data_IF_957255678753
#
_entry.id   IF_957255678753
#
_cell.length_a   1.000
_cell.length_b   1.000
_cell.length_c   1.000
_cell.angle_alpha   90.00
_cell.angle_beta   90.00
_cell.angle_gamma   90.00
#
_symmetry.space_group_name_H-M   'P 1'
#
loop_
_entity.id
_entity.type
_entity.pdbx_description
1 polymer ?
#
# COMPACT_ATOMS: atom_id res chain seq x y z
N UNK A 1 5.85 9.67 15.35
CA UNK A 1 5.93 7.80 14.96
C UNK A 1 4.58 7.15 15.80
N UNK A 2 3.75 5.99 14.66
CA UNK A 2 2.92 5.67 15.05
C UNK A 2 3.37 4.40 15.54
N UNK A 3 3.45 4.06 17.12
CA UNK A 3 3.85 2.55 17.54
C UNK A 3 2.96 1.88 17.35
N UNK A 4 3.58 0.30 17.19
CA UNK A 4 2.83 -0.97 16.85
C UNK A 4 2.97 -1.60 15.64
N UNK A 5 2.32 -2.87 15.38
CA UNK A 5 2.51 -3.55 14.07
C UNK A 5 1.57 -2.60 13.78
N UNK A 6 1.49 -2.89 12.19
CA UNK A 6 0.51 -2.20 10.68
C UNK A 6 0.60 -3.42 9.62
N UNK A 7 -0.58 -2.79 9.36
CA UNK A 7 -1.30 -3.71 8.61
C UNK A 7 -1.55 -2.85 7.64
N UNK A 8 -1.52 -3.25 6.06
CA UNK A 8 -1.94 -2.83 4.97
C UNK A 8 -2.88 -3.07 4.15
N UNK A 9 -4.31 -2.61 3.80
CA UNK A 9 -5.20 -3.45 2.88
C UNK A 9 -5.03 -3.31 1.02
N UNK A 10 -5.08 -4.07 0.67
CA UNK A 10 -4.28 -3.58 -1.32
C UNK A 10 -4.83 -4.44 -2.09
N UNK A 11 -5.27 -3.78 -3.14
CA UNK A 11 -6.53 -4.57 -3.96
C UNK A 11 -5.95 -3.68 -5.05
N UNK A 12 -6.27 -4.78 -6.62
CA UNK A 12 -6.70 -4.61 -7.80
C UNK A 12 -6.60 -3.05 -8.46
N UNK A 13 -7.77 -2.46 -7.60
CA UNK A 13 -8.20 -0.91 -7.70
C UNK A 13 -7.10 0.28 -7.17
N UNK A 14 -6.14 -0.25 -6.41
CA UNK A 14 -5.00 -0.17 -5.80
C UNK A 14 -4.12 0.44 -6.70
N UNK A 15 -4.41 1.82 -7.36
CA UNK A 15 -3.10 2.52 -8.61
C UNK A 15 -2.68 3.63 -8.64
N UNK A 16 -1.87 3.85 -9.70
CA UNK A 16 -1.08 5.19 -9.67
C UNK A 16 0.03 5.30 -8.18
N UNK A 17 -0.29 6.17 -7.25
CA UNK A 17 0.09 6.39 -6.38
C UNK A 17 -0.24 5.74 -5.44
N UNK A 18 -1.14 5.30 -5.21
CA UNK A 18 -1.29 3.36 -4.58
C UNK A 18 -0.44 2.50 -4.69
N UNK A 19 0.15 2.12 -6.17
CA UNK A 19 1.31 1.21 -6.34
C UNK A 19 2.38 1.60 -5.57
N UNK A 20 2.76 2.63 -5.45
CA UNK A 20 3.84 3.41 -4.85
C UNK A 20 3.86 3.45 -3.34
N UNK A 21 2.67 3.81 -2.60
CA UNK A 21 2.61 3.61 -1.71
C UNK A 21 2.45 1.79 -0.85
N UNK A 22 2.17 1.35 -1.62
CA UNK A 22 2.21 -0.48 -1.20
C UNK A 22 3.96 -0.65 -1.54
N UNK A 23 4.07 -0.56 -2.64
CA UNK A 23 5.94 -1.04 -2.51
C UNK A 23 6.75 -0.10 -1.84
N UNK A 24 6.47 1.04 -1.37
CA UNK A 24 7.34 1.35 -0.23
C UNK A 24 7.18 1.03 1.26
N UNK A 25 5.58 0.56 1.27
CA UNK A 25 4.94 0.10 2.55
C UNK A 25 5.76 -1.22 2.53
N UNK A 26 5.82 -2.37 1.67
CA UNK A 26 6.58 -3.26 1.72
C UNK A 26 8.15 -3.14 1.70
N UNK A 27 9.04 -2.64 1.02
CA UNK A 27 10.44 -2.11 0.89
C UNK A 27 10.76 -1.74 2.43
N UNK A 28 10.17 -0.94 3.11
CA UNK A 28 10.72 -0.77 3.85
C UNK A 28 10.23 -1.02 5.37
N UNK A 29 9.70 -2.20 4.82
CA UNK A 29 9.00 -3.30 6.14
C UNK A 29 8.36 -2.51 7.44
N UNK A 30 7.71 -1.49 6.91
CA UNK A 30 6.47 -1.13 7.56
C UNK A 30 4.99 -2.14 8.37
N UNK A 31 4.94 -3.20 7.82
CA UNK A 31 4.17 -3.90 7.79
C UNK A 31 4.01 -5.46 6.73
N UNK A 32 2.51 -5.70 6.89
CA UNK A 32 2.20 -6.69 5.77
C UNK A 32 1.18 -6.20 5.07
N UNK A 33 1.44 -6.61 3.73
CA UNK A 33 0.79 -5.89 2.75
C UNK A 33 -0.56 -7.33 2.69
N UNK A 34 -1.82 -6.60 2.56
CA UNK A 34 -2.93 -8.15 2.74
C UNK A 34 -4.12 -7.19 1.79
N UNK A 35 -4.35 -8.88 0.68
CA UNK A 35 -5.52 -8.43 -0.16
C UNK A 35 -4.89 -9.03 -1.57
N UNK A 36 -5.51 -8.22 -2.62
CA UNK A 36 -5.03 -8.44 -4.15
C UNK A 36 -3.75 -8.14 -4.61
N UNK A 37 -3.08 -8.10 -5.39
CA UNK A 37 -2.41 -7.16 -6.71
C UNK A 37 -2.84 -6.41 -6.63
N UNK A 38 -1.88 -5.28 -7.00
CA UNK A 38 -2.17 -3.70 -7.23
C UNK A 38 -2.63 -3.76 -8.72
N UNK A 39 -3.04 -2.23 -9.08
CA UNK A 39 -3.11 -2.07 -11.00
C UNK A 39 -2.19 -2.47 -11.79
N UNK A 40 -0.34 -1.66 -11.31
CA UNK A 40 0.29 -1.77 -11.74
C UNK A 40 0.58 -0.18 -13.23
N UNK A 41 -0.24 0.29 -12.92
CA UNK A 41 -0.15 1.76 -13.77
C UNK A 41 0.65 3.02 -13.14
N UNK A 42 2.16 3.10 -12.95
CA UNK A 42 3.26 4.54 -12.44
C UNK A 42 3.77 5.09 -13.49
N UNK A 43 3.43 4.47 -14.41
CA UNK A 43 3.99 5.89 -15.31
C UNK A 43 2.90 7.28 -15.40
N UNK A 44 3.83 8.75 -14.45
CA UNK A 44 3.27 9.83 -13.93
C UNK A 44 3.15 10.20 -15.17
N UNK A 45 2.15 11.42 -15.94
CA UNK A 45 1.75 12.46 -16.20
C UNK A 45 1.95 13.92 -15.94
N UNK A 46 2.69 14.90 -16.60
CA UNK A 46 2.63 16.50 -16.45
C UNK A 46 1.90 16.98 -16.85
N UNK A 47 0.66 17.42 -16.36
CA UNK A 47 -0.37 18.21 -16.78
C UNK A 47 -0.81 17.39 -18.01
N UNK A 48 -2.01 18.32 -18.87
CA UNK A 48 -2.59 18.12 -20.13
C UNK A 48 -2.02 18.56 -21.02
N UNK A 49 -1.99 18.31 -22.50
CA UNK A 49 -1.95 18.98 -23.31
C UNK A 49 -2.94 19.10 -24.31
N UNK A 50 -3.51 20.20 -24.19
CA UNK A 50 -4.78 20.71 -24.78
C UNK A 50 -5.05 20.67 -26.07
N UNK A 51 -6.01 20.62 -27.04
CA UNK A 51 -5.74 19.91 -28.24
C UNK A 51 -7.38 20.86 -28.92
N UNK A 52 -7.19 20.99 -30.75
CA UNK A 52 -7.89 21.98 -31.20
C UNK A 52 -9.08 22.13 -31.06
N UNK A 53 -9.74 21.18 -30.77
CA UNK A 53 -11.16 20.37 -30.86
C UNK A 53 -11.96 20.60 -29.14
N UNK A 54 -11.00 20.79 -27.98
CA UNK A 54 -11.34 20.92 -26.63
C UNK A 54 -10.63 19.22 -25.95
N UNK A 55 -10.36 18.76 -26.55
CA UNK A 55 -9.77 17.38 -26.29
C UNK A 55 -8.22 17.80 -25.29
N UNK A 56 -8.13 16.52 -24.73
CA UNK A 56 -6.41 16.97 -23.97
C UNK A 56 -5.76 15.27 -24.17
N UNK A 57 -4.80 15.72 -23.92
CA UNK A 57 -3.78 14.33 -24.15
C UNK A 57 -3.34 14.27 -22.80
N UNK A 58 -3.24 12.87 -22.58
CA UNK A 58 -2.13 12.38 -21.41
C UNK A 58 -1.28 12.03 -21.46
N UNK A 59 0.45 12.12 -21.58
CA UNK A 59 1.00 11.52 -22.13
C UNK A 59 1.74 10.99 -20.91
N UNK A 60 2.33 9.40 -20.96
CA UNK A 60 3.36 8.91 -19.74
C UNK A 60 4.89 9.55 -20.02
N UNK A 61 5.53 10.23 -18.45
CA UNK A 61 6.60 11.14 -18.81
C UNK A 61 7.63 10.77 -18.15
N UNK A 62 7.01 9.88 -16.63
CA UNK A 62 8.02 9.80 -15.53
C UNK A 62 7.72 8.46 -14.88
N UNK A 63 8.84 7.24 -14.47
CA UNK A 63 7.88 6.04 -13.87
C UNK A 63 9.34 5.94 -13.04
N UNK A 64 8.83 5.07 -12.11
CA UNK A 64 9.97 4.83 -10.48
C UNK A 64 10.79 3.47 -11.23
N UNK A 65 11.81 3.17 -11.32
CA UNK A 65 12.85 2.47 -11.24
C UNK A 65 12.96 2.12 -9.75
N UNK A 66 13.90 0.95 -9.75
CA UNK A 66 14.61 0.05 -8.13
C UNK A 66 15.61 0.77 -7.97
N UNK A 67 16.15 0.88 -6.75
CA UNK A 67 17.11 1.68 -6.39
C UNK A 67 18.70 1.42 -7.21
N UNK A 68 18.54 0.09 -7.79
CA UNK A 68 20.25 0.26 -8.32
C UNK A 68 19.67 0.84 -9.98
N UNK A 69 18.41 0.79 -10.33
CA UNK A 69 18.71 1.41 -11.78
C UNK A 69 18.45 0.42 -12.63
N UNK A 70 17.56 -1.02 -12.33
CA UNK A 70 17.77 -2.12 -13.15
C UNK A 70 16.52 -2.47 -13.77
N UNK A 71 15.22 -2.48 -13.05
CA UNK A 71 14.19 -2.80 -12.90
C UNK A 71 13.15 -1.71 -12.70
N UNK A 72 11.62 -1.41 -13.75
CA UNK A 72 10.48 -1.09 -13.53
C UNK A 72 10.17 -1.65 -12.51
N UNK A 73 10.10 -1.51 -11.13
CA UNK A 73 9.37 -2.12 -10.26
C UNK A 73 7.94 -2.49 -9.65
N UNK A 74 7.01 -1.38 -10.44
CA UNK A 74 5.90 -1.59 -10.50
C UNK A 74 5.18 -1.24 -11.64
N UNK A 75 5.52 -0.92 -12.82
CA UNK A 75 4.78 -0.49 -14.21
C UNK A 75 4.71 -1.94 -14.86
N UNK A 76 3.75 -2.40 -15.35
CA UNK A 76 3.11 -3.30 -16.06
C UNK A 76 2.81 -4.54 -15.51
N UNK A 77 2.80 -4.35 -13.90
CA UNK A 77 2.87 -5.76 -12.78
C UNK A 77 1.58 -5.29 -11.61
N UNK A 78 2.71 -4.39 -11.46
CA UNK A 78 1.55 -3.95 -9.72
C UNK A 78 2.51 -4.38 -8.54
N UNK A 79 2.14 -4.46 -7.40
CA UNK A 79 2.89 -4.81 -5.94
C UNK A 79 1.73 -6.53 -5.68
N UNK A 80 2.45 -6.63 -5.52
CA UNK A 80 1.62 -8.28 -4.80
C UNK A 80 1.99 -7.99 -3.16
N UNK A 81 0.54 -8.50 -2.72
CA UNK A 81 0.75 -8.32 -1.46
C UNK A 81 1.49 -9.67 -0.89
N UNK A 82 1.88 -9.20 0.49
CA UNK A 82 2.76 -10.68 1.67
C UNK A 82 1.56 -11.44 1.40
N UNK A 83 0.42 -11.22 1.82
CA UNK A 83 -0.88 -12.10 2.00
C UNK A 83 -1.72 -11.95 1.13
N UNK A 84 -2.20 -12.60 0.30
CA UNK A 84 -3.26 -12.79 -1.10
C UNK A 84 -4.24 -13.51 -0.60
N UNK A 85 -5.48 -12.49 -0.41
CA UNK A 85 -6.89 -13.11 0.16
C UNK A 85 -8.09 -12.24 -1.58
N UNK A 86 -8.55 -13.38 -2.07
CA UNK A 86 -9.00 -12.77 -2.36
C UNK A 86 -10.54 -12.82 -2.16
N UNK A 87 -11.32 -11.68 -2.25
CA UNK A 87 -12.63 -11.94 -1.51
C UNK A 87 -13.55 -12.45 -2.01
N UNK A 88 -14.35 -13.16 -1.90
CA UNK A 88 -15.89 -14.32 -2.52
C UNK A 88 -16.76 -13.50 -2.30
N UNK A 89 -17.32 -13.24 -4.01
CA UNK A 89 -18.23 -12.40 -4.37
C UNK A 89 -19.58 -12.42 -3.77
N UNK A 90 -19.99 -13.16 -2.93
CA UNK A 90 -21.13 -13.88 -2.48
C UNK A 90 -20.96 -13.49 -1.04
N UNK A 91 -19.71 -13.53 -0.43
CA UNK A 91 -19.79 -13.28 0.93
C UNK A 91 -19.40 -11.50 1.03
N UNK A 92 -18.98 -10.60 -0.28
CA UNK A 92 -18.42 -9.88 0.32
C UNK A 92 -19.83 -8.87 -0.03
N UNK A 93 -20.67 -9.55 -0.90
CA UNK A 93 -22.38 -8.60 -0.98
C UNK A 93 -23.15 -9.01 -0.03
N UNK A 94 -22.75 -10.09 1.04
CA UNK A 94 -23.30 -10.45 2.14
C UNK A 94 -22.68 -9.17 3.54
N UNK A 95 -21.72 -8.44 2.84
CA UNK A 95 -20.88 -7.40 3.97
C UNK A 95 -20.16 -8.27 5.18
N UNK A 96 -19.53 -9.29 4.12
CA UNK A 96 -18.40 -9.73 5.16
C UNK A 96 -16.81 -9.95 4.07
N UNK A 97 -15.98 -8.87 4.77
CA UNK A 97 -15.11 -8.27 3.97
C UNK A 97 -13.93 -9.14 4.45
N UNK A 98 -13.56 -10.18 3.77
CA UNK A 98 -12.44 -11.39 3.91
C UNK A 98 -11.11 -10.69 4.08
N UNK A 99 -11.01 -9.89 3.15
CA UNK A 99 -9.54 -9.10 3.50
C UNK A 99 -9.15 -8.45 4.44
N UNK A 100 -10.17 -7.62 4.90
CA UNK A 100 -10.44 -7.27 6.46
C UNK A 100 -10.15 -7.83 7.45
N UNK A 101 -10.54 -9.15 7.34
CA UNK A 101 -10.99 -9.65 8.47
C UNK A 101 -9.47 -10.52 8.56
N UNK A 102 -8.80 -10.86 7.38
CA UNK A 102 -7.32 -11.70 7.95
C UNK A 102 -6.66 -10.42 8.10
N UNK A 103 -6.47 -8.73 7.88
CA UNK A 103 -6.06 -7.90 8.58
C UNK A 103 -5.89 -7.83 9.91
N UNK A 104 -7.09 -8.09 10.42
CA UNK A 104 -7.63 -7.89 11.57
C UNK A 104 -6.64 -9.29 12.29
N UNK A 105 -7.01 -10.83 12.12
CA UNK A 105 -6.07 -11.77 12.10
C UNK A 105 -4.47 -11.26 12.56
N UNK A 106 -3.97 -11.04 10.86
CA UNK A 106 -2.77 -10.79 11.46
C UNK A 106 -2.38 -9.61 12.37
N UNK A 107 -3.08 -8.40 12.32
CA UNK A 107 -2.53 -7.39 13.41
C UNK A 107 -2.32 -7.63 15.15
N UNK A 108 -3.54 -8.15 15.08
CA UNK A 108 -3.94 -8.89 16.10
C UNK A 108 -2.51 -10.25 16.90
N UNK A 109 -2.49 -10.45 15.98
CA UNK A 109 -1.15 -11.63 16.65
C UNK A 109 0.17 -11.55 16.29
N UNK A 110 0.32 -10.16 15.30
CA UNK A 110 1.53 -9.74 16.07
C UNK A 110 1.40 -8.12 17.24
N UNK A 111 0.34 -7.97 17.51
CA UNK A 111 0.52 -7.40 18.67
C UNK A 111 0.75 -8.22 20.14
N UNK A 112 0.38 -9.32 19.53
CA UNK A 112 0.67 -10.23 21.05
C UNK A 112 2.31 -11.22 21.01
N UNK A 113 2.62 -11.10 19.42
CA UNK A 113 4.03 -11.65 19.47
C UNK A 113 4.87 -10.32 19.76
N UNK A 114 4.56 -8.88 19.53
CA UNK A 114 5.36 -7.84 19.35
C UNK A 114 5.19 -7.07 20.32
N UNK A 115 4.93 -6.99 21.46
CA UNK A 115 4.04 -6.12 22.14
C UNK A 115 5.26 -4.84 22.11
N UNK A 116 4.10 -3.48 22.46
CA UNK A 116 4.75 -2.11 22.19
C UNK A 116 5.26 -1.50 23.20
N UNK A 117 6.28 -1.36 23.54
CA UNK A 117 7.47 -0.55 24.32
C UNK A 117 7.27 1.19 24.57
N UNK A 118 6.24 1.51 25.37
CA UNK A 118 5.90 2.80 25.61
C UNK A 118 6.86 3.15 26.84
N UNK A 119 8.14 3.15 26.65
CA UNK A 119 9.07 4.75 27.75
C UNK A 119 8.02 5.73 28.49
N UNK A 120 8.44 5.21 29.94
CA UNK A 120 7.65 6.49 30.86
C UNK A 120 8.41 7.50 30.13
N UNK A 121 7.23 8.92 30.90
CA UNK A 121 7.55 10.00 30.67
C UNK A 121 8.94 10.28 31.37
N UNK A 122 9.66 11.17 31.56
CA UNK A 122 10.93 11.50 32.49
C UNK A 122 10.16 11.88 33.35
N UNK A 123 11.50 11.53 34.36
CA UNK A 123 11.31 12.50 35.70
C UNK A 123 10.31 13.88 35.78
N UNK A 124 9.87 14.11 36.24
CA UNK A 124 9.40 16.12 36.49
C UNK A 124 10.45 16.91 36.83
N UNK A 125 11.17 17.91 36.34
CA UNK A 125 12.16 18.35 36.58
C UNK A 125 12.13 19.58 38.04
N UNK A 126 13.21 18.86 38.87
CA UNK A 126 13.10 19.15 40.74
C UNK A 126 13.75 20.42 40.59
N UNK A 127 12.79 21.54 41.22
CA UNK A 127 12.70 22.88 41.10
C UNK A 127 13.83 23.05 41.99
#
# INVERSE_FOLDING_TARGET
MIPGPKVALLDEFSASDGDIFAYRFRHYRLGKLVGKRSWGGVVGVRGTLPLVDGGYLNRPEFSRYDLEGKEWVMEGHGVDPDIVVDNDPAREYAGVDEQLEKAIEVILKEMKDRPVKIAPPPPYPTK
#
